data_IF_204852850283
#
_entry.id   IF_204852850283
#
_cell.length_a   1.000
_cell.length_b   1.000
_cell.length_c   1.000
_cell.angle_alpha   90.00
_cell.angle_beta   90.00
_cell.angle_gamma   90.00
#
_symmetry.space_group_name_H-M   'P 1'
#
loop_
_entity.id
_entity.type
_entity.pdbx_description
1 polymer ?
#
# COMPACT_ATOMS: atom_id res chain seq x y z
N UNK A 1 7.08 -9.61 -18.18
CA UNK A 1 8.12 -9.49 -17.92
C UNK A 1 8.41 -8.85 -16.55
N UNK A 2 8.97 -10.23 -15.48
CA UNK A 2 9.73 -9.61 -14.34
C UNK A 2 10.14 -8.38 -14.46
N UNK A 3 10.21 -7.38 -13.29
CA UNK A 3 11.19 -6.22 -13.10
C UNK A 3 12.75 -6.81 -13.32
N UNK A 4 13.31 -6.29 -13.98
CA UNK A 4 14.70 -6.30 -13.69
C UNK A 4 15.14 -5.32 -13.27
N UNK A 5 14.40 -5.08 -12.04
CA UNK A 5 15.35 -4.58 -11.54
C UNK A 5 15.56 -4.93 -9.78
N UNK A 6 16.86 -5.70 -9.55
CA UNK A 6 16.82 -6.91 -8.62
C UNK A 6 16.67 -6.23 -7.20
N UNK A 7 17.69 -4.74 -6.86
CA UNK A 7 17.00 -3.86 -5.66
C UNK A 7 15.74 -3.72 -5.49
N UNK A 8 15.22 -3.46 -6.33
CA UNK A 8 13.29 -3.67 -5.71
C UNK A 8 12.79 -4.81 -5.26
N UNK A 9 12.94 -6.47 -5.58
CA UNK A 9 12.93 -7.67 -5.68
C UNK A 9 12.97 -7.78 -3.97
N UNK A 10 14.79 -7.30 -4.11
CA UNK A 10 15.01 -7.69 -2.58
C UNK A 10 14.64 -7.02 -1.66
N UNK A 11 14.40 -5.42 -1.81
CA UNK A 11 13.34 -4.48 -0.96
C UNK A 11 12.07 -5.28 -0.62
N UNK A 12 11.44 -5.88 -1.16
CA UNK A 12 10.00 -6.06 -1.43
C UNK A 12 9.98 -7.97 -0.69
N UNK A 13 11.21 -8.57 -1.32
CA UNK A 13 11.28 -10.19 -0.34
C UNK A 13 11.78 -9.91 1.46
N UNK A 14 12.43 -9.23 1.32
CA UNK A 14 13.27 -8.21 2.12
C UNK A 14 11.94 -7.98 3.50
N UNK A 15 11.10 -6.72 3.30
CA UNK A 15 10.63 -6.86 4.07
C UNK A 15 9.19 -7.82 4.30
N UNK A 16 8.84 -8.76 3.17
CA UNK A 16 8.39 -9.88 3.57
C UNK A 16 8.60 -10.52 4.14
N UNK A 17 9.35 -11.09 4.51
CA UNK A 17 9.90 -12.06 5.41
C UNK A 17 10.21 -11.55 6.36
N UNK A 18 11.18 -10.21 6.64
CA UNK A 18 10.77 -9.36 8.01
C UNK A 18 9.08 -9.24 8.80
N UNK A 19 8.73 -9.15 7.88
CA UNK A 19 6.75 -9.31 8.40
C UNK A 19 6.72 -10.64 8.79
N UNK A 20 6.79 -11.45 7.65
CA UNK A 20 6.31 -13.05 8.36
C UNK A 20 7.60 -13.40 9.42
N UNK A 21 8.49 -13.29 9.50
CA UNK A 21 8.80 -13.43 10.83
C UNK A 21 7.89 -12.74 12.28
N UNK A 22 8.12 -11.43 12.15
CA UNK A 22 7.29 -10.69 13.21
C UNK A 22 5.80 -11.20 13.39
N UNK A 23 4.89 -11.16 11.97
CA UNK A 23 3.57 -11.99 12.29
C UNK A 23 3.68 -13.46 13.69
N UNK A 24 4.53 -14.13 12.69
CA UNK A 24 4.27 -15.47 13.82
C UNK A 24 5.70 -15.44 14.60
N UNK A 25 6.59 -14.54 15.14
CA UNK A 25 6.83 -14.32 16.66
C UNK A 25 5.74 -13.88 17.34
N UNK A 26 4.72 -13.00 16.99
CA UNK A 26 3.86 -12.15 17.88
C UNK A 26 2.39 -12.94 17.88
N UNK A 27 2.09 -14.17 17.38
CA UNK A 27 1.18 -14.64 16.89
C UNK A 27 -0.28 -13.60 16.66
N UNK A 28 0.33 -12.58 15.77
CA UNK A 28 -0.38 -11.87 15.01
C UNK A 28 -1.40 -12.39 14.09
N UNK A 29 -2.43 -12.88 14.56
CA UNK A 29 -3.10 -13.89 13.32
C UNK A 29 -3.95 -12.22 12.33
N UNK A 30 -4.26 -11.53 12.88
CA UNK A 30 -5.25 -10.79 12.26
C UNK A 30 -3.88 -9.70 11.24
N UNK A 31 -2.67 -9.98 11.02
CA UNK A 31 -1.77 -9.28 10.20
C UNK A 31 -1.16 -10.16 9.48
N UNK A 32 -1.38 -11.46 9.39
CA UNK A 32 -1.86 -12.75 9.02
C UNK A 32 -2.42 -12.71 7.81
N UNK A 33 -3.77 -12.35 7.97
CA UNK A 33 -4.36 -11.87 6.96
C UNK A 33 -3.99 -10.85 5.74
N UNK A 34 -3.34 -9.87 6.34
CA UNK A 34 -2.89 -8.76 5.45
C UNK A 34 -1.67 -9.15 4.43
N UNK A 35 -0.36 -10.44 5.24
CA UNK A 35 0.19 -11.06 4.47
C UNK A 35 0.04 -11.49 2.90
N UNK A 36 -1.02 -12.46 3.71
CA UNK A 36 -1.57 -12.91 2.41
C UNK A 36 -2.53 -12.43 1.45
N UNK A 37 -3.14 -11.23 1.72
CA UNK A 37 -3.56 -10.25 0.74
C UNK A 37 -2.14 -10.02 0.26
N UNK A 38 -1.09 -9.40 0.93
CA UNK A 38 0.37 -9.08 -0.53
C UNK A 38 0.30 -9.92 -1.31
N UNK A 39 0.64 -11.04 -0.93
CA UNK A 39 1.23 -12.38 -1.41
C UNK A 39 0.17 -12.64 -2.72
N UNK A 40 -0.78 -12.18 -3.07
CA UNK A 40 -2.16 -12.11 -3.97
C UNK A 40 -2.10 -10.71 -4.66
N UNK A 41 -1.78 -9.76 -4.20
CA UNK A 41 -1.53 -8.63 -4.83
C UNK A 41 -0.60 -8.20 -5.52
N UNK A 42 0.70 -8.96 -5.28
CA UNK A 42 2.12 -8.47 -6.00
C UNK A 42 2.08 -9.39 -6.78
N UNK A 43 1.92 -10.89 -6.85
CA UNK A 43 1.29 -10.87 -8.29
C UNK A 43 0.69 -10.61 -9.42
N UNK A 44 -0.42 -10.01 -9.07
CA UNK A 44 -1.56 -9.48 -9.88
C UNK A 44 -0.83 -7.78 -10.24
N UNK A 45 -0.55 -7.74 -9.57
CA UNK A 45 0.74 -6.34 -9.82
C UNK A 45 1.63 -6.76 -10.96
N UNK A 46 2.23 -7.75 -10.76
CA UNK A 46 3.40 -8.06 -11.66
C UNK A 46 2.81 -8.72 -13.38
N UNK A 47 1.65 -9.07 -12.87
CA UNK A 47 0.82 -9.75 -13.75
C UNK A 47 0.10 -8.56 -14.87
N UNK A 48 -0.32 -7.51 -14.13
CA UNK A 48 -0.57 -6.16 -15.03
C UNK A 48 0.36 -5.41 -15.77
N UNK A 49 1.39 -5.57 -15.14
CA UNK A 49 2.73 -5.19 -15.36
C UNK A 49 3.48 -5.16 -16.92
N UNK A 50 2.82 -6.45 -16.91
CA UNK A 50 3.04 -7.12 -18.16
C UNK A 50 2.82 -6.27 -19.35
N UNK A 51 1.92 -5.97 -19.60
CA UNK A 51 0.41 -5.14 -20.58
C UNK A 51 1.13 -3.51 -20.38
N UNK A 52 0.42 -2.88 -18.78
CA UNK A 52 1.38 -1.95 -18.41
C UNK A 52 2.43 -1.12 -18.71
N UNK A 53 3.13 -2.20 -18.90
CA UNK A 53 4.34 -1.17 -18.52
C UNK A 53 5.02 -0.25 -17.13
N UNK A 54 4.14 -0.47 -16.10
CA UNK A 54 4.81 0.54 -14.95
C UNK A 54 6.48 0.90 -14.97
N UNK A 55 6.26 2.20 -14.86
CA UNK A 55 7.70 2.86 -14.81
C UNK A 55 8.33 2.45 -13.03
N UNK A 56 9.56 2.37 -13.42
CA UNK A 56 10.21 2.00 -12.23
C UNK A 56 9.91 2.46 -11.12
N UNK A 57 9.46 4.00 -11.12
CA UNK A 57 8.75 5.33 -9.85
C UNK A 57 7.45 4.35 -9.39
N UNK A 58 6.90 3.80 -9.95
CA UNK A 58 5.24 3.22 -9.84
C UNK A 58 5.71 2.74 -8.48
N UNK A 59 6.78 1.45 -9.61
CA UNK A 59 6.66 -0.62 -8.83
C UNK A 59 7.75 0.17 -7.82
N UNK A 60 8.64 0.98 -7.75
CA UNK A 60 8.95 1.31 -6.37
C UNK A 60 8.18 1.81 -5.44
N UNK A 61 7.31 2.71 -5.94
CA UNK A 61 5.97 3.61 -4.82
C UNK A 61 4.89 2.45 -4.15
N UNK A 62 4.81 1.44 -4.98
CA UNK A 62 3.92 0.38 -4.65
C UNK A 62 4.72 -0.78 -3.83
N UNK A 63 5.68 -0.78 -4.40
CA UNK A 63 6.57 -1.50 -3.55
C UNK A 63 6.85 -0.70 -1.35
N UNK A 64 6.74 0.68 -1.45
CA UNK A 64 7.23 1.89 -0.33
C UNK A 64 5.90 1.28 0.49
N UNK A 65 4.51 1.56 -0.45
CA UNK A 65 3.53 1.06 0.16
C UNK A 65 2.90 0.07 0.57
N UNK A 66 3.75 -1.05 0.19
CA UNK A 66 3.43 -2.70 0.42
C UNK A 66 4.18 -2.34 1.96
N UNK A 67 5.51 -2.16 2.21
CA UNK A 67 6.01 -1.84 3.46
C UNK A 67 5.56 -0.94 4.59
N UNK A 68 5.28 -0.07 4.20
CA UNK A 68 4.13 0.90 5.09
C UNK A 68 2.76 0.47 5.79
N UNK A 69 2.65 -0.73 5.00
CA UNK A 69 1.22 -1.37 5.14
C UNK A 69 1.54 -2.53 6.34
N UNK A 70 2.51 -3.36 5.31
CA UNK A 70 3.40 -4.01 6.56
C UNK A 70 3.51 -3.85 7.95
N UNK A 71 4.56 -2.44 8.11
CA UNK A 71 4.82 -1.75 8.86
C UNK A 71 3.89 -1.54 10.19
N UNK A 72 2.66 -1.15 9.85
CA UNK A 72 1.61 -0.41 10.18
C UNK A 72 1.14 -1.87 11.49
N UNK A 73 1.31 -3.28 10.90
CA UNK A 73 0.76 -4.24 12.51
C UNK A 73 1.68 -4.44 12.93
N UNK A 74 3.27 -4.63 12.56
CA UNK A 74 4.20 -5.02 12.93
C UNK A 74 5.45 -4.43 13.89
N UNK A 75 5.13 -2.91 13.67
CA UNK A 75 6.24 -2.01 13.90
C UNK A 75 5.51 -2.00 15.79
N UNK A 76 5.54 -1.94 16.73
CA UNK A 76 5.44 -1.68 17.86
C UNK A 76 5.60 0.28 17.82
N UNK A 77 4.94 1.08 18.93
CA UNK A 77 4.79 2.07 19.17
C UNK A 77 4.50 2.11 20.35
N UNK A 78 5.17 3.46 21.23
CA UNK A 78 5.13 3.37 22.73
C UNK A 78 3.29 3.45 22.84
N UNK A 79 2.84 3.05 24.10
CA UNK A 79 1.48 2.96 24.47
C UNK A 79 1.07 4.01 24.85
N UNK A 80 1.80 5.23 25.42
CA UNK A 80 1.87 6.37 25.75
C UNK A 80 1.11 7.32 24.97
N UNK A 81 1.45 6.82 23.41
CA UNK A 81 1.08 7.39 22.25
C UNK A 81 -0.08 7.34 21.84
N UNK A 82 -0.47 5.65 21.93
CA UNK A 82 -1.79 5.48 21.06
C UNK A 82 -2.50 5.82 21.91
N UNK A 83 -2.44 5.93 23.19
CA UNK A 83 -3.04 6.49 24.50
C UNK A 83 -3.71 7.74 24.50
N UNK A 84 -3.22 8.28 23.29
CA UNK A 84 -3.90 9.95 23.03
C UNK A 84 -5.17 9.44 22.76
N UNK A 85 -5.40 8.71 22.16
CA UNK A 85 -6.83 8.61 21.42
C UNK A 85 -7.49 7.61 21.97
N UNK A 86 -7.00 6.53 22.54
CA UNK A 86 -7.78 5.09 22.80
C UNK A 86 -7.24 4.77 24.37
N UNK A 87 -7.78 5.01 25.41
CA UNK A 87 -7.05 4.76 26.57
C UNK A 87 -6.67 3.32 26.79
N UNK A 88 -7.53 2.56 26.30
CA UNK A 88 -7.91 1.21 26.53
C UNK A 88 -7.14 0.41 25.54
N UNK A 89 -5.97 1.48 24.68
CA UNK A 89 -5.56 0.50 24.17
C UNK A 89 -4.03 -0.12 24.75
N UNK A 90 -4.46 -1.58 25.13
CA UNK A 90 -3.07 -2.15 25.53
C UNK A 90 -1.93 -2.58 25.01
N UNK A 91 -1.92 -2.86 23.10
CA UNK A 91 -1.29 -2.88 22.20
C UNK A 91 -1.16 -2.14 21.50
N UNK A 92 0.16 -0.85 21.04
CA UNK A 92 0.10 -0.68 20.07
C UNK A 92 1.13 -0.46 18.71
N UNK A 93 0.40 -0.39 17.97
CA UNK A 93 1.24 -0.78 16.57
C UNK A 93 1.10 0.56 15.73
N UNK A 94 2.22 1.02 14.84
CA UNK A 94 2.12 1.87 13.87
C UNK A 94 0.57 2.35 13.12
N UNK A 95 0.14 1.08 13.25
CA UNK A 95 -1.25 1.32 12.62
C UNK A 95 -2.45 1.90 13.63
N UNK A 96 -1.83 2.16 14.69
CA UNK A 96 -2.83 2.69 15.66
C UNK A 96 -2.37 4.27 16.33
N UNK A 97 -1.36 4.47 15.35
CA UNK A 97 -0.75 5.68 15.88
C UNK A 97 -1.13 6.92 15.25
N UNK A 98 -1.60 7.93 16.10
CA UNK A 98 -1.92 9.19 15.88
C UNK A 98 -1.08 10.09 15.22
N UNK A 99 -0.70 10.58 14.35
CA UNK A 99 0.24 11.44 14.15
C UNK A 99 0.08 13.27 14.76
N UNK A 100 -1.17 13.75 14.46
CA UNK A 100 -1.87 14.42 15.26
C UNK A 100 -2.77 14.45 15.74
N UNK A 101 -2.72 13.98 17.33
CA UNK A 101 -3.92 14.01 17.96
C UNK A 101 -4.79 14.91 18.50
N UNK A 102 -6.28 15.18 19.07
CA UNK A 102 -6.43 13.55 18.85
C UNK A 102 -7.42 13.61 17.47
N UNK A 103 -7.69 12.33 17.14
CA UNK A 103 -8.65 12.56 15.84
C UNK A 103 -8.26 13.14 14.77
N UNK A 104 -6.90 13.62 13.94
CA UNK A 104 -6.84 15.17 13.08
C UNK A 104 -6.16 13.86 12.03
N UNK A 105 -5.15 13.59 12.27
CA UNK A 105 -4.43 12.12 11.35
C UNK A 105 -3.72 11.34 12.23
N UNK A 106 -4.21 9.84 11.22
CA UNK A 106 -3.80 8.96 11.87
C UNK A 106 -2.75 8.56 10.51
N UNK A 107 -1.65 7.74 11.41
CA UNK A 107 -0.40 6.83 10.24
C UNK A 107 -1.70 6.04 8.72
N UNK A 108 -2.54 5.46 9.43
CA UNK A 108 -3.02 4.93 8.42
C UNK A 108 -3.88 5.76 7.49
N UNK A 109 -4.53 7.28 7.51
CA UNK A 109 -4.51 8.18 6.37
C UNK A 109 -3.66 8.39 5.69
N UNK A 110 -2.05 8.37 5.81
CA UNK A 110 -1.03 8.67 5.19
C UNK A 110 -0.79 7.70 4.14
N UNK A 111 -0.45 6.65 5.15
CA UNK A 111 -0.28 5.53 4.49
C UNK A 111 -1.47 5.10 2.60
N UNK A 112 -2.83 5.72 3.30
CA UNK A 112 -3.59 5.38 2.05
C UNK A 112 -3.79 6.62 1.37
N UNK A 113 -3.41 7.74 1.05
CA UNK A 113 -3.07 8.52 0.37
C UNK A 113 -2.29 8.43 -0.36
N UNK A 114 -0.82 8.01 0.59
CA UNK A 114 -0.20 7.98 -0.31
C UNK A 114 -0.21 6.63 -1.05
N UNK A 115 -0.60 5.51 -1.11
CA UNK A 115 -0.99 4.27 -1.70
C UNK A 115 -2.08 4.76 -3.01
N UNK A 116 -3.43 5.12 -2.86
CA UNK A 116 -4.56 5.80 -3.58
C UNK A 116 -3.70 6.57 -4.63
N UNK A 117 -2.88 7.49 -4.12
CA UNK A 117 -1.55 8.50 -5.29
C UNK A 117 -1.13 7.58 -6.30
N UNK A 118 -0.62 6.18 -5.77
CA UNK A 118 0.55 5.18 -6.29
C UNK A 118 -0.50 4.52 -7.47
N UNK A 119 -1.68 3.92 -6.83
CA UNK A 119 -2.46 3.22 -7.58
C UNK A 119 -3.13 3.90 -8.53
N UNK A 120 -3.49 5.17 -8.20
CA UNK A 120 -4.18 6.52 -9.36
C UNK A 120 -2.80 6.43 -10.90
N UNK A 121 -1.66 6.61 -10.76
CA UNK A 121 -0.78 6.69 -10.89
C UNK A 121 -0.26 5.27 -11.83
N UNK A 122 -0.40 4.42 -11.36
CA UNK A 122 -0.23 2.77 -11.74
C UNK A 122 -1.66 2.75 -12.93
N UNK A 123 -2.93 2.72 -12.37
CA UNK A 123 -4.35 3.12 -13.35
C UNK A 123 -3.77 3.82 -14.12
N UNK A 124 -3.68 5.42 -14.29
CA UNK A 124 -2.59 6.20 -15.61
C UNK A 124 -1.86 5.55 -16.62
N UNK A 125 -0.86 5.04 -16.44
CA UNK A 125 -0.09 4.26 -17.05
C UNK A 125 -0.58 3.28 -17.80
N UNK A 126 -1.49 2.67 -17.16
CA UNK A 126 -1.90 1.18 -17.73
C UNK A 126 -3.25 1.84 -18.78
N UNK A 127 -3.96 2.87 -18.53
CA UNK A 127 -4.98 3.32 -19.12
C UNK A 127 -4.30 4.23 -20.35
N UNK A 128 -3.17 5.01 -19.95
CA UNK A 128 -2.38 5.49 -21.44
C UNK A 128 -1.89 4.28 -22.51
N UNK A 129 -1.62 3.05 -22.30
CA UNK A 129 -1.18 1.99 -22.80
C UNK A 129 -2.14 1.94 -23.88
N UNK A 130 -3.10 1.57 -23.51
CA UNK A 130 -4.30 1.40 -24.10
C UNK A 130 -5.91 2.48 -25.00
N UNK A 131 -5.19 3.77 -24.47
CA UNK A 131 -5.89 4.87 -25.14
C UNK A 131 -5.29 5.14 -26.34
N UNK A 132 -5.99 5.22 -27.75
CA UNK A 132 -5.57 6.05 -28.86
C UNK A 132 -4.68 7.53 -28.71
N UNK A 133 -3.61 7.50 -29.40
CA UNK A 133 -2.95 9.14 -29.42
C UNK A 133 -3.10 10.42 -29.26
N UNK A 134 -4.88 10.38 -29.74
CA UNK A 134 -5.34 11.58 -30.02
C UNK A 134 -6.14 11.76 -28.87
N UNK A 135 -6.35 10.83 -27.38
CA UNK A 135 -6.72 11.05 -26.28
C UNK A 135 -6.52 11.94 -25.02
N UNK A 136 -6.94 13.84 -25.56
CA UNK A 136 -6.57 14.63 -24.66
C UNK A 136 -6.78 14.39 -22.98
N UNK A 137 -6.03 14.84 -21.86
CA UNK A 137 -6.52 14.78 -21.04
C UNK A 137 -7.24 16.15 -20.81
N UNK A 138 -8.36 15.54 -20.01
CA UNK A 138 -9.09 16.36 -19.52
C UNK A 138 -9.89 15.70 -18.26
N UNK A 139 -10.23 16.74 -17.45
CA UNK A 139 -10.95 16.79 -16.53
C UNK A 139 -11.35 15.24 -15.54
N UNK A 140 -12.64 14.85 -16.45
CA UNK A 140 -13.29 13.66 -16.44
C UNK A 140 -12.27 12.49 -16.80
N UNK A 141 -11.31 12.41 -17.53
CA UNK A 141 -10.03 11.69 -17.50
C UNK A 141 -9.62 11.21 -15.70
N UNK A 142 -9.24 12.44 -15.54
CA UNK A 142 -8.61 12.52 -14.07
C UNK A 142 -9.36 11.42 -13.22
N UNK A 143 -10.67 12.57 -13.54
CA UNK A 143 -12.14 11.46 -12.23
C UNK A 143 -12.21 10.31 -12.46
N UNK A 144 -11.83 9.75 -13.82
CA UNK A 144 -11.95 8.31 -13.77
C UNK A 144 -11.02 7.03 -12.95
N UNK A 145 -9.46 7.98 -13.28
CA UNK A 145 -8.05 7.52 -12.79
C UNK A 145 -8.17 7.78 -11.31
N UNK A 146 -8.70 8.66 -10.88
CA UNK A 146 -8.63 8.97 -9.59
C UNK A 146 -10.29 7.62 -9.25
N UNK A 147 -11.23 7.15 -9.52
CA UNK A 147 -11.95 6.27 -9.53
C UNK A 147 -11.66 5.10 -9.43
N UNK A 148 -10.93 4.94 -10.04
CA UNK A 148 -10.36 3.62 -10.61
C UNK A 148 -8.82 3.30 -9.72
N UNK A 149 -7.99 3.93 -8.97
CA UNK A 149 -7.49 3.60 -8.13
C UNK A 149 -7.97 4.08 -6.75
N UNK A 150 -8.62 4.64 -6.32
CA UNK A 150 -10.05 4.28 -4.65
C UNK A 150 -10.75 3.40 -5.11
N UNK A 151 -10.93 2.31 -6.02
CA UNK A 151 -11.57 0.93 -6.23
C UNK A 151 -10.22 -0.22 -5.83
N UNK A 152 -9.09 0.09 -5.53
CA UNK A 152 -8.40 -1.15 -4.89
C UNK A 152 -8.21 -0.41 -3.41
N UNK A 153 -9.14 0.57 -3.05
CA UNK A 153 -9.58 0.63 -1.78
C UNK A 153 -10.79 -0.35 -1.48
N UNK A 154 -11.45 -0.17 -1.88
CA UNK A 154 -12.63 -0.50 -1.77
C UNK A 154 -12.39 -2.41 -2.03
N UNK A 155 -11.61 -2.53 -2.88
CA UNK A 155 -11.41 -4.26 -2.54
C UNK A 155 -10.40 -4.30 -1.39
N UNK A 156 -9.48 -3.45 -0.90
CA UNK A 156 -9.06 -3.44 0.58
C UNK A 156 -10.00 -3.63 1.87
N UNK A 157 -10.94 -3.41 1.75
CA UNK A 157 -11.96 -3.03 2.78
C UNK A 157 -13.29 -4.36 2.46
N UNK A 158 -12.95 -5.44 1.76
CA UNK A 158 -13.60 -6.67 2.08
C UNK A 158 -13.07 -7.61 2.90
#
# INVERSE_FOLDING_TARGET
MIPRDPALIVFTLGYLLASAVAIVATGNREFAAYLAQMLVLIPLILWAHRGARFSRGVLWGLSVWGLLHMAGGTVPVPTRLAQLNDPAQTRAVLYSLWIIPPEVLKYDNVVHAFGFFMTTLACAQAVRRFLAPAVRPTLALFVVLAAAGMGFGAVNEI
#
